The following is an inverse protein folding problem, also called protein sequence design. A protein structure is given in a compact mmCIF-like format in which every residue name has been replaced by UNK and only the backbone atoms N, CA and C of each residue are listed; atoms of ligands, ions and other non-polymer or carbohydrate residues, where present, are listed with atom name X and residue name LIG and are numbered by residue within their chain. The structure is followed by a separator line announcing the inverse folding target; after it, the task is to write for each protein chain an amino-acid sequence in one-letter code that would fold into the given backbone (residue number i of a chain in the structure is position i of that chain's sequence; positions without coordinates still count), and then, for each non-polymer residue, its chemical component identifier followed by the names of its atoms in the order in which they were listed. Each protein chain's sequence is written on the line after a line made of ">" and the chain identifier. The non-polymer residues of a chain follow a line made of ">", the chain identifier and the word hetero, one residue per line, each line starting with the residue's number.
data_IF_162178065431
#
_entry.id   IF_162178065431
#
_cell.length_a   1.000
_cell.length_b   1.000
_cell.length_c   1.000
_cell.angle_alpha   90.00
_cell.angle_beta   90.00
_cell.angle_gamma   90.00
#
_symmetry.space_group_name_H-M   'P 1'
#
loop_
_entity.id
_entity.type
_entity.pdbx_description
1 polymer ?
#
# COMPACT_ATOMS: atom_id res chain seq x y z
N UNK A 1 -36.45 -19.80 -54.74
CA UNK A 1 -35.43 -19.85 -54.79
C UNK A 1 -34.35 -18.94 -55.35
N UNK A 2 -33.43 -19.11 -54.96
CA UNK A 2 -32.03 -17.97 -55.02
C UNK A 2 -32.14 -16.57 -54.23
N UNK A 3 -31.97 -16.63 -52.68
CA UNK A 3 -30.42 -17.16 -52.47
C UNK A 3 -29.37 -16.32 -52.25
N UNK A 4 -29.24 -15.16 -51.73
CA UNK A 4 -27.89 -14.16 -52.23
C UNK A 4 -27.96 -13.46 -50.57
N UNK A 5 -27.39 -14.28 -50.14
CA UNK A 5 -26.73 -13.38 -48.45
C UNK A 5 -25.23 -12.68 -48.88
N UNK A 6 -25.61 -11.18 -48.99
CA UNK A 6 -24.12 -10.69 -48.47
C UNK A 6 -23.93 -10.93 -47.26
N UNK A 7 -22.87 -11.79 -46.82
CA UNK A 7 -22.46 -11.53 -45.20
C UNK A 7 -21.05 -10.37 -45.38
N UNK A 8 -21.76 -9.42 -44.38
CA UNK A 8 -21.71 -8.19 -44.27
C UNK A 8 -19.94 -8.33 -42.98
N UNK A 9 -18.77 -9.15 -43.14
CA UNK A 9 -17.52 -9.41 -42.81
C UNK A 9 -17.28 -8.06 -41.79
N UNK A 10 -17.68 -7.75 -40.88
CA UNK A 10 -17.33 -7.05 -39.62
C UNK A 10 -15.59 -7.65 -39.65
N UNK A 11 -14.70 -7.24 -40.58
CA UNK A 11 -13.07 -7.39 -40.38
C UNK A 11 -13.20 -6.72 -38.27
N UNK A 12 -13.30 -7.60 -37.32
CA UNK A 12 -12.92 -7.31 -36.19
C UNK A 12 -11.55 -7.64 -35.72
N UNK A 13 -10.84 -5.91 -36.37
CA UNK A 13 -9.48 -5.56 -36.21
C UNK A 13 -9.30 -5.95 -34.47
N UNK A 14 -9.06 -7.09 -33.64
CA UNK A 14 -8.55 -7.20 -32.29
C UNK A 14 -7.57 -5.52 -32.47
N UNK A 15 -7.57 -4.87 -31.37
CA UNK A 15 -6.97 -4.22 -31.69
C UNK A 15 -6.12 -4.70 -30.81
N UNK A 16 -5.11 -5.29 -31.09
CA UNK A 16 -3.40 -6.24 -30.61
C UNK A 16 -2.68 -4.55 -29.85
N UNK A 17 -3.19 -4.25 -28.50
CA UNK A 17 -2.69 -3.17 -27.82
C UNK A 17 -1.43 -4.19 -27.17
N UNK A 18 -0.81 -4.31 -28.05
CA UNK A 18 0.93 -4.65 -27.59
C UNK A 18 2.02 -3.86 -28.10
N UNK A 19 1.56 -2.76 -27.98
CA UNK A 19 2.43 -1.67 -28.29
C UNK A 19 3.57 -1.66 -27.05
N UNK A 20 5.15 -2.37 -27.70
CA UNK A 20 6.52 -2.57 -27.15
C UNK A 20 6.72 -0.83 -27.40
N UNK A 21 7.09 -0.26 -26.38
CA UNK A 21 7.74 0.93 -25.99
C UNK A 21 8.81 1.00 -26.56
N UNK A 22 9.11 1.94 -27.73
CA UNK A 22 9.87 2.27 -28.66
C UNK A 22 11.09 2.54 -27.72
N UNK A 23 12.76 2.36 -28.15
CA UNK A 23 13.94 3.27 -27.48
C UNK A 23 13.65 4.88 -27.58
N UNK A 24 13.18 5.45 -26.52
CA UNK A 24 12.65 6.86 -26.63
C UNK A 24 11.66 7.65 -26.39
N UNK A 25 10.53 6.04 -26.07
CA UNK A 25 9.26 6.66 -25.86
C UNK A 25 9.24 7.47 -23.95
N UNK A 26 8.42 7.91 -23.79
CA UNK A 26 8.35 8.45 -22.29
C UNK A 26 7.10 8.16 -21.80
N UNK A 27 7.52 7.62 -20.26
CA UNK A 27 6.08 6.89 -19.27
C UNK A 27 5.79 8.49 -18.61
N UNK A 28 4.69 9.13 -18.73
CA UNK A 28 4.11 9.99 -17.93
C UNK A 28 2.84 9.12 -17.34
N UNK A 29 3.34 9.13 -15.86
CA UNK A 29 2.13 8.56 -14.99
C UNK A 29 1.25 10.25 -14.42
N UNK A 30 0.06 10.25 -14.74
CA UNK A 30 -1.29 10.60 -14.70
C UNK A 30 -1.69 10.43 -13.19
N UNK A 31 -1.86 11.35 -12.25
CA UNK A 31 -2.94 11.10 -11.44
C UNK A 31 -3.94 11.66 -11.38
N UNK A 32 -5.28 10.40 -11.83
CA UNK A 32 -6.65 11.14 -11.86
C UNK A 32 -7.69 9.63 -11.06
N UNK A 33 -8.44 10.32 -10.55
CA UNK A 33 -9.66 9.43 -10.05
C UNK A 33 -10.21 8.39 -11.43
N UNK A 34 -10.57 7.51 -10.95
CA UNK A 34 -11.54 6.44 -11.33
C UNK A 34 -12.04 6.79 -12.45
N UNK A 35 -12.92 7.80 -12.61
CA UNK A 35 -13.87 8.71 -13.32
C UNK A 35 -13.30 9.57 -14.08
N UNK A 36 -11.83 10.15 -13.34
CA UNK A 36 -11.53 10.90 -14.02
C UNK A 36 -10.87 11.18 -15.89
N UNK A 37 -10.60 9.78 -16.01
CA UNK A 37 -10.23 9.51 -17.19
C UNK A 37 -11.36 8.57 -18.18
N UNK A 38 -11.60 8.89 -19.52
CA UNK A 38 -12.57 7.78 -20.01
C UNK A 38 -11.86 6.64 -20.45
N UNK A 39 -11.73 5.68 -18.99
CA UNK A 39 -11.39 4.44 -18.94
C UNK A 39 -12.37 3.71 -19.19
N UNK A 40 -11.69 2.44 -19.93
CA UNK A 40 -12.78 1.05 -20.53
C UNK A 40 -13.36 0.36 -19.50
N UNK A 41 -14.66 0.42 -19.91
CA UNK A 41 -15.85 0.42 -18.62
C UNK A 41 -15.53 -0.85 -18.18
N UNK A 42 -15.22 -1.82 -19.23
CA UNK A 42 -15.06 -2.92 -18.80
C UNK A 42 -13.93 -3.72 -17.38
N UNK A 43 -13.10 -2.66 -17.49
CA UNK A 43 -12.20 -2.32 -15.98
C UNK A 43 -12.41 -1.40 -14.76
N UNK A 44 -13.63 -1.00 -15.38
CA UNK A 44 -14.00 0.55 -14.34
C UNK A 44 -14.09 -0.47 -12.50
N UNK A 45 -14.68 -1.80 -12.82
CA UNK A 45 -15.37 -2.24 -11.65
C UNK A 45 -14.00 -3.02 -11.21
N UNK A 46 -13.49 -3.55 -11.76
CA UNK A 46 -11.88 -4.19 -11.27
C UNK A 46 -11.13 -2.97 -10.40
N UNK A 47 -10.95 -1.84 -11.55
CA UNK A 47 -10.05 -0.99 -10.75
C UNK A 47 -10.52 -0.43 -9.45
N UNK A 48 -12.30 -0.08 -9.35
CA UNK A 48 -12.78 0.09 -8.09
C UNK A 48 -12.38 -0.60 -7.08
N UNK A 49 -12.56 -1.97 -7.01
CA UNK A 49 -12.36 -2.93 -6.40
C UNK A 49 -10.69 -2.97 -5.46
N UNK A 50 -9.82 -2.42 -6.37
CA UNK A 50 -8.34 -2.84 -6.46
C UNK A 50 -7.98 -1.50 -5.70
N UNK A 51 -8.73 -0.24 -6.14
CA UNK A 51 -8.28 0.43 -5.38
C UNK A 51 -8.95 0.73 -4.12
N UNK A 52 -10.22 0.34 -3.62
CA UNK A 52 -10.96 -0.20 -2.70
C UNK A 52 -10.06 -0.93 -1.49
N UNK A 53 -9.51 -1.71 -2.43
CA UNK A 53 -8.38 -2.80 -1.51
C UNK A 53 -6.95 -2.45 -0.77
N UNK A 54 -6.97 -1.74 -1.79
CA UNK A 54 -5.40 -0.78 -1.48
C UNK A 54 -5.42 0.00 -0.24
N UNK A 55 -6.64 0.82 -0.34
CA UNK A 55 -6.94 2.29 0.03
C UNK A 55 -7.41 1.61 1.76
N UNK A 56 -8.00 0.32 2.23
CA UNK A 56 -8.40 -0.15 3.18
C UNK A 56 -7.24 -0.63 3.61
N UNK A 57 -6.66 -1.79 2.71
CA UNK A 57 -5.38 -2.45 3.61
C UNK A 57 -4.75 -1.51 4.20
N UNK A 58 -3.97 -0.18 3.34
CA UNK A 58 -3.68 0.79 3.87
C UNK A 58 -3.96 1.68 5.10
N UNK A 59 -5.46 1.68 5.53
CA UNK A 59 -5.67 2.44 6.35
C UNK A 59 -5.50 1.61 7.64
N UNK A 60 -5.28 -0.11 7.39
CA UNK A 60 -4.96 -0.85 8.71
C UNK A 60 -3.63 -1.14 8.79
N UNK A 61 -3.04 -1.08 7.94
CA UNK A 61 -1.62 -1.37 7.84
C UNK A 61 -0.92 -0.01 9.02
N UNK A 62 -1.86 1.27 8.79
CA UNK A 62 -1.43 2.70 9.62
C UNK A 62 -2.12 2.02 11.25
N UNK A 63 -2.80 1.36 11.39
CA UNK A 63 -3.35 1.24 12.77
C UNK A 63 -2.71 0.15 13.25
N UNK A 64 -2.35 -1.07 12.69
CA UNK A 64 -1.91 -1.94 12.81
C UNK A 64 0.19 -2.01 13.29
N UNK A 65 0.36 -0.90 12.47
CA UNK A 65 1.87 -0.20 12.91
C UNK A 65 1.82 0.03 14.23
N UNK A 66 1.04 1.11 14.38
CA UNK A 66 1.01 2.01 15.58
C UNK A 66 0.45 1.35 16.56
N UNK A 67 -0.10 -0.04 16.23
CA UNK A 67 -0.36 -1.35 17.49
C UNK A 67 0.33 -1.66 18.00
N UNK A 68 1.64 -2.27 16.73
CA UNK A 68 2.26 -3.10 17.27
C UNK A 68 3.63 -2.21 17.88
N UNK A 69 4.05 -0.99 17.69
CA UNK A 69 4.59 -0.05 18.82
C UNK A 69 4.26 0.91 19.71
N UNK A 70 3.08 0.92 19.76
CA UNK A 70 2.42 1.07 21.10
C UNK A 70 2.08 -0.66 22.15
N UNK A 71 2.00 -1.24 21.67
CA UNK A 71 2.46 -2.86 22.64
C UNK A 71 4.05 -2.64 22.61
N UNK A 72 5.30 -2.40 21.82
CA UNK A 72 6.48 -2.57 22.37
C UNK A 72 6.86 -1.16 22.97
N UNK A 73 6.06 -0.47 23.22
CA UNK A 73 6.37 0.94 24.01
C UNK A 73 7.12 0.51 25.81
N UNK A 74 6.78 -0.57 26.15
CA UNK A 74 7.15 -1.18 27.43
C UNK A 74 8.14 -1.76 27.62
N UNK A 75 8.94 -2.11 26.23
CA UNK A 75 9.93 -2.70 25.92
C UNK A 75 11.14 -2.21 26.01
N UNK A 76 11.96 -2.22 26.82
CA UNK A 76 13.02 -1.17 27.04
C UNK A 76 14.30 -1.74 26.02
N UNK A 77 14.14 -3.47 25.50
CA UNK A 77 14.92 -2.91 24.65
C UNK A 77 14.75 -3.15 23.00
N UNK A 78 13.20 -2.74 22.81
CA UNK A 78 12.88 -2.45 21.15
C UNK A 78 13.34 -0.95 20.80
N UNK A 79 14.49 -1.03 20.11
CA UNK A 79 14.73 0.20 19.34
C UNK A 79 13.60 0.07 17.91
N UNK A 80 12.67 1.24 18.50
CA UNK A 80 11.75 1.74 17.32
C UNK A 80 12.31 2.56 15.87
N UNK A 81 13.50 3.04 16.08
CA UNK A 81 14.01 3.25 14.86
C UNK A 81 14.85 2.54 13.15
N UNK A 82 15.12 1.03 14.47
CA UNK A 82 15.19 0.10 14.02
C UNK A 82 13.73 -0.05 12.31
N UNK A 83 13.05 -0.08 13.16
CA UNK A 83 11.74 -0.86 12.14
C UNK A 83 10.73 0.53 11.46
N UNK A 84 11.64 2.01 12.00
CA UNK A 84 10.38 2.99 11.05
C UNK A 84 10.99 2.94 9.93
N UNK A 85 10.71 2.30 8.88
CA UNK A 85 11.69 1.91 7.00
C UNK A 85 10.49 1.64 6.46
N UNK A 86 10.84 1.96 4.90
CA UNK A 86 9.71 1.16 4.16
C UNK A 86 10.38 0.26 4.05
N UNK A 87 10.84 -0.75 4.45
CA UNK A 87 10.58 -2.38 4.17
C UNK A 87 10.38 -2.66 5.39
N UNK A 88 9.98 -2.66 6.25
CA UNK A 88 9.22 -2.62 7.89
C UNK A 88 7.87 -2.67 6.83
N UNK A 89 7.26 -1.45 6.89
CA UNK A 89 5.75 -0.91 6.40
C UNK A 89 5.65 -1.98 5.34
N UNK A 90 6.40 -2.18 4.37
CA UNK A 90 5.99 -3.45 3.09
C UNK A 90 5.51 -4.40 4.01
N UNK A 91 6.51 -4.56 5.15
CA UNK A 91 6.29 -5.98 5.79
C UNK A 91 4.84 -5.89 6.37
N UNK A 92 4.44 -4.88 6.96
CA UNK A 92 3.61 -5.01 7.73
C UNK A 92 2.10 -5.21 6.76
N UNK A 93 2.49 -4.05 5.70
CA UNK A 93 1.10 -4.57 4.27
C UNK A 93 0.71 -5.41 4.30
N UNK A 94 1.85 -6.48 3.33
CA UNK A 94 1.68 -7.77 3.23
C UNK A 94 0.96 -8.71 4.28
N UNK A 95 1.59 -8.43 5.30
CA UNK A 95 0.89 -9.19 6.30
C UNK A 95 -0.64 -9.24 6.30
N UNK A 96 -1.34 -8.12 6.17
CA UNK A 96 -2.63 -7.58 6.32
C UNK A 96 -3.80 -8.49 4.94
N UNK A 97 -2.86 -8.80 3.74
CA UNK A 97 -3.39 -9.41 2.83
C UNK A 97 -3.25 -11.04 3.01
N UNK A 98 -4.62 -11.80 1.93
CA UNK A 98 -4.11 -13.11 2.18
C UNK A 98 -3.40 -13.14 0.47
N UNK A 99 -1.58 -13.23 0.92
CA UNK A 99 -0.73 -13.74 -0.24
C UNK A 99 -0.06 -14.48 -0.02
N UNK A 100 0.20 -15.37 -0.98
CA UNK A 100 1.45 -16.30 -0.79
C UNK A 100 2.91 -15.36 -0.88
N UNK A 101 3.40 -15.54 0.77
CA UNK A 101 4.60 -14.96 1.01
C UNK A 101 6.06 -15.75 0.31
N UNK A 102 6.57 -15.42 0.01
CA UNK A 102 8.15 -16.13 -0.03
C UNK A 102 8.97 -16.30 1.19
N UNK A 103 10.20 -17.34 1.24
CA UNK A 103 10.74 -17.37 2.25
C UNK A 103 11.41 -15.52 2.55
N UNK A 104 11.65 -15.53 3.83
CA UNK A 104 12.38 -13.98 3.70
C UNK A 104 14.03 -14.99 3.94
N UNK A 105 14.64 -14.23 2.92
CA UNK A 105 16.19 -14.75 3.49
C UNK A 105 17.14 -13.56 4.35
N UNK A 106 16.73 -12.43 4.78
CA UNK A 106 17.54 -11.48 4.93
C UNK A 106 16.73 -11.24 6.72
N UNK A 107 18.09 -10.97 7.20
CA UNK A 107 18.12 -11.08 8.25
C UNK A 107 17.11 -10.08 9.49
N UNK A 108 17.07 -9.08 8.38
CA UNK A 108 16.37 -7.61 9.04
C UNK A 108 14.39 -8.32 8.74
N UNK A 109 14.02 -8.59 7.48
CA UNK A 109 13.23 -8.89 7.06
C UNK A 109 12.53 -10.16 7.94
N UNK A 110 13.41 -11.56 8.24
CA UNK A 110 12.92 -12.67 9.56
C UNK A 110 12.31 -11.62 10.70
N UNK A 111 13.18 -10.82 10.97
CA UNK A 111 12.80 -9.78 12.53
C UNK A 111 11.82 -9.23 12.64
N UNK A 112 11.27 -8.37 11.29
CA UNK A 112 10.43 -7.82 11.01
C UNK A 112 8.95 -8.64 11.19
N UNK A 113 8.93 -9.65 10.05
CA UNK A 113 7.93 -10.92 10.28
C UNK A 113 7.57 -11.56 11.79
N UNK A 114 8.74 -11.44 12.16
CA UNK A 114 8.51 -11.85 13.75
C UNK A 114 7.95 -11.15 14.71
N UNK A 115 8.50 -9.80 14.53
CA UNK A 115 7.05 -8.79 15.20
C UNK A 115 6.31 -8.64 15.00
N UNK A 116 6.32 -8.68 13.93
CA UNK A 116 4.41 -8.72 12.93
C UNK A 116 3.60 -9.77 13.42
N UNK A 117 3.79 -10.72 13.11
CA UNK A 117 3.38 -11.96 13.35
C UNK A 117 3.10 -11.84 14.94
N UNK A 118 3.90 -11.88 15.78
CA UNK A 118 3.01 -11.85 17.39
C UNK A 118 2.54 -10.96 17.89
N UNK A 119 1.94 -9.96 16.95
CA UNK A 119 0.97 -8.87 17.02
C UNK A 119 -0.56 -9.06 16.20
N UNK A 120 -0.41 -9.59 15.11
CA UNK A 120 -1.08 -10.42 13.60
C UNK A 120 -2.56 -10.65 14.31
N UNK A 121 -2.81 -11.70 15.18
CA UNK A 121 -3.71 -12.57 15.32
C UNK A 121 -4.81 -11.61 16.49
N UNK A 122 -4.03 -10.56 17.01
CA UNK A 122 -4.45 -10.17 18.40
C UNK A 122 -5.63 -8.91 17.60
N UNK A 123 -4.50 -7.93 16.70
CA UNK A 123 -4.84 -6.91 15.80
C UNK A 123 -6.15 -7.23 14.68
N UNK A 124 -5.70 -8.54 14.66
CA UNK A 124 -6.92 -9.41 13.20
C UNK A 124 -8.51 -9.38 14.36
N UNK A 125 -7.97 -10.32 15.54
CA UNK A 125 -9.16 -9.93 16.25
C UNK A 125 -9.60 -9.06 17.23
N UNK A 126 -9.17 -7.91 17.57
CA UNK A 126 -9.86 -7.01 18.16
C UNK A 126 -10.42 -5.74 17.01
N UNK A 127 -10.04 -5.72 15.60
CA UNK A 127 -10.56 -5.12 15.03
C UNK A 127 -11.75 -5.77 14.03
N UNK A 128 -12.05 -7.25 13.78
CA UNK A 128 -12.50 -7.55 12.73
C UNK A 128 -12.27 -7.58 11.94
N UNK A 129 -11.15 -7.54 11.17
CA UNK A 129 -10.72 -6.96 10.16
C UNK A 129 -10.12 -8.62 9.22
N UNK A 130 -11.10 -8.53 8.06
CA UNK A 130 -10.77 -9.83 7.54
C UNK A 130 -9.58 -9.20 6.55
N UNK A 131 -8.46 -10.35 6.31
CA UNK A 131 -7.45 -10.35 5.45
C UNK A 131 -7.56 -10.36 3.56
N UNK A 132 -8.15 -9.41 2.65
CA UNK A 132 -8.72 -9.77 1.20
C UNK A 132 -7.12 -10.83 0.59
N UNK A 133 -7.82 -11.38 -0.39
CA UNK A 133 -6.74 -11.79 -1.31
C UNK A 133 -6.48 -10.88 -2.28
N UNK A 134 -5.32 -10.86 -2.55
CA UNK A 134 -4.59 -10.03 -3.14
C UNK A 134 -3.41 -9.86 -3.50
N UNK A 135 -3.61 -10.68 -5.16
CA UNK A 135 -2.90 -10.83 -6.51
C UNK A 135 -1.58 -10.11 -6.49
N UNK A 136 -1.04 -10.27 -6.65
CA UNK A 136 0.30 -9.48 -6.76
C UNK A 136 0.44 -7.84 -5.82
N UNK A 137 0.19 -8.28 -4.94
CA UNK A 137 0.28 -7.66 -3.28
C UNK A 137 1.69 -7.07 -3.54
N UNK A 138 2.80 -7.42 -3.83
CA UNK A 138 4.11 -7.01 -3.66
C UNK A 138 4.19 -5.74 -4.15
N UNK A 139 3.89 -5.38 -5.54
CA UNK A 139 4.14 -3.60 -6.15
C UNK A 139 3.49 -2.86 -5.07
N UNK A 140 1.88 -3.09 -4.65
CA UNK A 140 1.40 -2.28 -3.83
C UNK A 140 1.78 -1.58 -2.96
N UNK A 141 2.46 -3.23 -2.07
CA UNK A 141 3.20 -2.98 -0.45
C UNK A 141 4.32 -2.16 -0.93
N UNK A 142 5.30 -2.58 -2.21
CA UNK A 142 6.50 -1.42 -2.12
C UNK A 142 6.03 -0.37 -1.81
N UNK A 143 4.70 0.16 -2.93
CA UNK A 143 4.71 1.78 -3.37
C UNK A 143 4.16 2.14 -1.48
N UNK A 144 2.90 2.01 -1.42
CA UNK A 144 2.93 2.02 0.05
C UNK A 144 3.69 1.73 1.42
N UNK A 145 4.59 1.12 1.41
CA UNK A 145 5.45 1.16 2.46
C UNK A 145 6.44 2.25 2.38
N UNK A 146 6.73 2.75 0.64
CA UNK A 146 7.74 3.64 0.77
C UNK A 146 6.63 5.36 1.06
N UNK A 147 5.44 5.14 0.84
CA UNK A 147 4.41 6.24 1.38
C UNK A 147 4.44 6.46 2.87
N UNK A 148 4.13 5.74 3.46
CA UNK A 148 4.06 5.46 4.65
C UNK A 148 5.43 5.92 5.44
N UNK A 149 6.36 5.17 5.17
CA UNK A 149 7.45 6.11 5.49
C UNK A 149 8.08 7.45 5.24
N UNK A 150 7.66 7.96 3.89
CA UNK A 150 7.77 9.52 3.70
C UNK A 150 6.62 10.50 4.52
N UNK A 151 5.34 9.77 4.95
CA UNK A 151 4.57 10.18 6.01
C UNK A 151 5.02 10.29 6.84
N UNK A 152 5.73 9.70 7.42
CA UNK A 152 6.11 9.23 9.26
C UNK A 152 7.38 10.35 9.00
N UNK A 153 8.47 10.41 8.44
CA UNK A 153 9.49 11.21 7.99
C UNK A 153 9.32 12.68 8.03
N UNK A 154 8.02 12.90 6.70
CA UNK A 154 7.48 14.45 6.75
C UNK A 154 6.91 14.56 8.53
N UNK A 155 6.13 14.00 9.10
CA UNK A 155 5.55 14.35 10.32
C UNK A 155 6.30 14.46 11.10
N UNK A 156 7.72 13.54 11.34
CA UNK A 156 8.61 13.84 12.16
C UNK A 156 9.45 15.16 11.94
N UNK A 157 9.87 15.30 10.65
CA UNK A 157 10.18 16.49 10.05
C UNK A 157 9.14 17.80 10.96
N UNK A 158 8.08 17.95 10.26
CA UNK A 158 7.31 19.02 10.49
C UNK A 158 7.14 19.65 12.04
N UNK A 159 6.93 18.30 12.83
CA UNK A 159 6.23 18.17 14.12
C UNK A 159 7.05 17.93 15.39
N UNK A 160 8.26 17.57 15.24
CA UNK A 160 9.24 17.18 15.98
C UNK A 160 10.16 19.03 16.21
N UNK A 161 9.76 19.54 15.92
CA UNK A 161 10.45 21.13 15.85
C UNK A 161 8.66 21.73 16.59
N UNK A 162 7.74 21.55 16.24
CA UNK A 162 6.42 22.13 16.63
C UNK A 162 5.92 21.85 18.19
N UNK A 163 6.01 20.63 18.07
CA UNK A 163 5.14 20.24 19.40
C UNK A 163 6.20 20.25 20.82
N UNK A 164 7.35 20.06 20.66
CA UNK A 164 8.52 20.28 21.77
C UNK A 164 8.61 21.71 21.95
N UNK A 165 8.48 22.46 20.76
CA UNK A 165 8.76 23.90 21.02
C UNK A 165 7.35 24.83 21.80
N UNK A 166 6.12 23.81 21.84
CA UNK A 166 5.06 24.51 22.27
C UNK A 166 5.03 24.23 23.70
N UNK A 167 5.54 22.54 24.04
CA UNK A 167 5.55 21.92 25.06
C UNK A 167 6.00 22.57 25.81
N UNK A 168 7.91 23.13 25.47
CA UNK A 168 8.55 24.31 26.14
C UNK A 168 8.28 25.32 26.59
N UNK A 169 7.54 25.67 25.86
CA UNK A 169 7.17 27.52 25.62
C UNK A 169 5.81 27.48 26.84
N UNK A 170 5.12 26.52 26.84
CA UNK A 170 3.95 25.90 27.74
C UNK A 170 4.84 25.97 29.30
N UNK A 171 5.51 25.60 29.40
CA UNK A 171 6.32 24.76 30.22
C UNK A 171 6.90 26.18 31.30
N UNK A 172 8.13 26.58 30.21
CA UNK A 172 8.93 28.06 30.85
C UNK A 172 8.01 29.35 30.76
N UNK A 173 6.40 29.39 30.38
CA UNK A 173 5.86 30.23 30.33
C UNK A 173 6.38 31.52 29.22
N UNK A 174 7.20 31.30 28.37
CA UNK A 174 7.61 31.86 27.62
C UNK A 174 6.28 31.97 25.96
N UNK A 175 5.82 32.79 26.00
CA UNK A 175 4.42 33.89 25.24
C UNK A 175 5.37 33.95 23.36
#
# INVERSE_FOLDING_TARGET
>A
MDEGSTSSSFYSSAMSTSSSLAPGDRILAVKSSVDGIGWNDLYRETLKSFVERVHTTTMHAYSFSKFIFLRKLQDMDFDIQEYINKDFFKEVWLSLVDYSRGRARAQNIIRYRAVIDQYLGDYLTITSYQRPNFVYAQQSAITEGTKFYTAYANNVHLRFGQHPHRAVNALLRIR
#
